data_IF_498684608777
#
_entry.id   IF_498684608777
#
_cell.length_a   1.000
_cell.length_b   1.000
_cell.length_c   1.000
_cell.angle_alpha   90.00
_cell.angle_beta   90.00
_cell.angle_gamma   90.00
#
_symmetry.space_group_name_H-M   'P 1'
#
loop_
_entity.id
_entity.type
_entity.pdbx_description
1 polymer ?
2 polymer ?
3 non-polymer ?
4 non-polymer ?
5 non-polymer ?
6 water ?
#
# COMPACT_ATOMS: atom_id res chain seq x y z
N UNK A 2 11.31 0.36 23.88
CA UNK A 2 11.96 1.65 23.77
C UNK A 2 11.13 2.59 22.91
N UNK A 3 10.45 2.03 21.91
CA UNK A 3 9.71 2.87 20.97
C UNK A 3 8.51 3.49 21.65
N UNK A 4 7.97 2.84 22.67
CA UNK A 4 6.88 3.45 23.42
C UNK A 4 7.41 4.51 24.36
N UNK A 5 8.65 4.33 24.81
CA UNK A 5 9.33 5.31 25.63
C UNK A 5 9.61 6.52 24.76
N UNK A 6 10.07 6.23 23.55
CA UNK A 6 10.41 7.25 22.58
C UNK A 6 9.15 8.02 22.18
N UNK A 7 8.09 7.28 21.90
CA UNK A 7 6.80 7.85 21.55
C UNK A 7 6.34 8.83 22.60
N UNK A 8 6.65 8.54 23.85
CA UNK A 8 6.21 9.39 24.94
C UNK A 8 6.90 10.76 24.96
N UNK A 9 8.22 10.79 24.76
CA UNK A 9 8.96 12.06 24.74
C UNK A 9 8.44 12.95 23.62
N UNK A 10 8.20 12.35 22.47
CA UNK A 10 7.82 13.10 21.27
C UNK A 10 6.44 13.72 21.42
N UNK A 11 5.50 13.00 21.99
CA UNK A 11 4.19 13.56 22.31
C UNK A 11 4.29 14.61 23.41
N UNK A 12 4.86 14.19 24.54
CA UNK A 12 5.06 15.08 25.70
C UNK A 12 5.61 16.45 25.30
N UNK A 13 6.58 16.47 24.39
CA UNK A 13 7.18 17.72 23.96
C UNK A 13 6.64 18.19 22.62
N UNK A 14 5.74 17.41 22.02
CA UNK A 14 5.13 17.77 20.75
C UNK A 14 6.10 18.02 19.60
N UNK A 15 6.88 17.00 19.24
CA UNK A 15 7.92 17.16 18.23
C UNK A 15 7.68 16.31 16.99
N UNK A 16 6.44 15.90 16.77
CA UNK A 16 6.19 15.02 15.63
C UNK A 16 6.54 15.72 14.32
N UNK A 17 6.14 16.97 14.19
CA UNK A 17 6.44 17.74 12.99
C UNK A 17 7.94 17.86 12.79
N UNK A 18 8.69 18.09 13.88
CA UNK A 18 10.14 18.24 13.80
C UNK A 18 10.81 16.91 13.48
N UNK A 19 10.44 15.86 14.21
CA UNK A 19 10.91 14.50 13.96
C UNK A 19 10.61 14.07 12.52
N UNK A 20 9.46 14.49 12.02
CA UNK A 20 9.11 14.11 10.67
C UNK A 20 9.96 14.85 9.65
N UNK A 21 10.16 16.15 9.85
CA UNK A 21 11.02 16.93 8.95
C UNK A 21 12.44 16.37 8.88
N UNK A 22 12.91 15.73 9.95
CA UNK A 22 14.24 15.11 9.95
C UNK A 22 14.28 13.90 9.03
N UNK A 23 13.26 13.07 9.09
CA UNK A 23 13.16 11.96 8.15
C UNK A 23 13.16 12.45 6.71
N UNK A 24 12.43 13.52 6.43
CA UNK A 24 12.37 14.09 5.08
C UNK A 24 13.73 14.60 4.60
N UNK A 25 14.49 15.18 5.53
CA UNK A 25 15.77 15.79 5.22
C UNK A 25 16.74 14.65 4.91
N UNK A 26 16.62 13.54 5.61
CA UNK A 26 17.59 12.46 5.43
C UNK A 26 17.23 11.42 4.40
N UNK A 27 16.04 11.49 3.85
CA UNK A 27 15.58 10.48 2.91
C UNK A 27 16.46 10.43 1.64
N UNK A 28 16.51 9.26 1.00
CA UNK A 28 17.28 9.05 -0.23
C UNK A 28 16.78 9.83 -1.41
N UNK A 29 17.68 10.12 -2.34
CA UNK A 29 17.30 10.82 -3.57
C UNK A 29 17.93 10.04 -4.71
N UNK A 30 17.12 9.37 -5.51
CA UNK A 30 17.63 8.59 -6.63
C UNK A 30 16.98 9.07 -7.90
N UNK A 31 17.62 8.80 -9.06
CA UNK A 31 17.08 9.35 -10.31
C UNK A 31 15.76 8.67 -10.74
N UNK A 32 14.87 9.44 -11.36
CA UNK A 32 13.58 9.00 -11.89
C UNK A 32 13.49 9.17 -13.39
N UNK A 33 14.60 8.88 -14.07
CA UNK A 33 14.78 9.22 -15.47
C UNK A 33 13.65 8.75 -16.36
N UNK A 34 13.35 7.46 -16.31
CA UNK A 34 12.35 6.86 -17.18
C UNK A 34 10.96 7.46 -16.93
N UNK A 35 10.57 7.53 -15.66
CA UNK A 35 9.30 8.16 -15.27
C UNK A 35 9.11 9.52 -15.91
N UNK A 36 10.23 10.17 -16.20
CA UNK A 36 10.24 11.56 -16.67
C UNK A 36 10.31 11.70 -18.19
N UNK A 37 10.54 10.60 -18.90
CA UNK A 37 10.52 10.64 -20.35
C UNK A 37 9.18 11.19 -20.82
N UNK A 38 9.22 11.97 -21.91
CA UNK A 38 8.01 12.58 -22.46
C UNK A 38 6.95 11.55 -22.84
N UNK A 39 7.34 10.43 -23.43
CA UNK A 39 6.38 9.40 -23.85
C UNK A 39 5.62 8.82 -22.66
N UNK A 40 6.16 9.02 -21.47
CA UNK A 40 5.54 8.50 -20.26
C UNK A 40 4.77 9.53 -19.46
N UNK A 41 4.65 10.74 -19.99
CA UNK A 41 3.93 11.80 -19.29
C UNK A 41 2.58 11.28 -18.86
N UNK A 42 1.81 10.75 -19.82
CA UNK A 42 0.43 10.33 -19.57
C UNK A 42 0.26 9.06 -18.73
N UNK A 43 1.38 8.41 -18.37
CA UNK A 43 1.34 7.22 -17.52
C UNK A 43 1.48 7.55 -16.03
N UNK A 44 1.59 8.84 -15.72
CA UNK A 44 1.75 9.30 -14.35
C UNK A 44 0.61 10.18 -13.91
N UNK A 45 0.01 9.86 -12.77
CA UNK A 45 -1.09 10.63 -12.23
C UNK A 45 -0.52 11.91 -11.65
N UNK A 46 0.62 11.79 -10.98
CA UNK A 46 1.32 12.95 -10.43
C UNK A 46 2.73 13.05 -10.95
N UNK A 47 3.03 14.18 -11.57
CA UNK A 47 4.38 14.44 -12.09
C UNK A 47 5.44 14.68 -11.01
N UNK A 48 5.01 14.79 -9.75
CA UNK A 48 5.94 14.93 -8.63
C UNK A 48 5.93 13.72 -7.69
N UNK A 49 5.31 12.63 -8.12
CA UNK A 49 5.46 11.35 -7.45
C UNK A 49 5.84 10.34 -8.51
N UNK A 50 7.11 9.97 -8.54
CA UNK A 50 7.65 9.08 -9.58
C UNK A 50 8.35 7.93 -8.90
N UNK A 51 8.35 6.75 -9.54
CA UNK A 51 9.20 5.67 -9.04
C UNK A 51 10.67 5.90 -9.38
N UNK A 52 11.58 5.53 -8.49
CA UNK A 52 13.01 5.57 -8.79
C UNK A 52 13.30 4.58 -9.89
N UNK A 53 14.24 4.89 -10.78
CA UNK A 53 14.71 3.94 -11.80
C UNK A 53 15.14 2.56 -11.28
N UNK A 54 15.90 2.52 -10.19
CA UNK A 54 16.44 1.26 -9.68
C UNK A 54 15.39 0.28 -9.12
N UNK A 55 14.20 0.77 -8.81
CA UNK A 55 13.26 -0.08 -8.13
C UNK A 55 11.87 -0.07 -8.82
N UNK A 56 11.77 0.62 -9.96
CA UNK A 56 10.51 0.67 -10.69
C UNK A 56 10.16 -0.73 -11.15
N UNK A 57 8.87 -1.06 -11.22
CA UNK A 57 8.44 -2.34 -11.79
C UNK A 57 8.35 -2.19 -13.30
N UNK A 58 8.85 -3.17 -14.03
CA UNK A 58 8.86 -3.13 -15.50
C UNK A 58 7.81 -4.06 -16.10
N UNK A 59 6.91 -3.52 -16.91
CA UNK A 59 5.93 -4.36 -17.62
C UNK A 59 6.70 -5.22 -18.60
N UNK A 60 6.22 -6.42 -18.91
CA UNK A 60 6.94 -7.27 -19.84
C UNK A 60 6.45 -7.13 -21.29
N UNK A 61 5.90 -5.98 -21.64
CA UNK A 61 5.53 -5.72 -23.03
C UNK A 61 6.70 -4.98 -23.67
N UNK A 62 7.14 -5.41 -24.84
CA UNK A 62 8.41 -4.91 -25.39
C UNK A 62 8.28 -3.53 -26.05
N UNK A 63 7.09 -2.95 -25.96
CA UNK A 63 6.82 -1.63 -26.54
C UNK A 63 7.18 -0.46 -25.62
N UNK A 64 6.52 -0.43 -24.47
CA UNK A 64 6.79 0.52 -23.41
C UNK A 64 6.61 -0.21 -22.08
N UNK A 65 7.67 -0.33 -21.30
CA UNK A 65 7.59 -1.07 -20.06
C UNK A 65 7.31 -0.20 -18.85
N UNK A 66 6.95 1.06 -19.05
CA UNK A 66 6.75 1.92 -17.89
C UNK A 66 5.41 1.81 -17.16
N UNK A 67 5.49 1.60 -15.85
CA UNK A 67 4.36 1.79 -14.97
C UNK A 67 4.84 2.55 -13.72
N UNK A 68 4.02 3.48 -13.23
CA UNK A 68 4.38 4.18 -12.01
C UNK A 68 4.16 3.21 -10.86
N UNK A 69 5.19 2.46 -10.52
CA UNK A 69 5.08 1.48 -9.44
C UNK A 69 6.48 1.12 -8.94
N UNK A 70 6.65 0.89 -7.64
CA UNK A 70 7.97 0.62 -7.08
C UNK A 70 8.01 -0.69 -6.31
N UNK A 71 9.03 -1.52 -6.52
CA UNK A 71 9.22 -2.71 -5.68
C UNK A 71 9.97 -2.35 -4.39
N UNK A 72 9.31 -2.59 -3.27
CA UNK A 72 9.86 -2.30 -1.97
C UNK A 72 10.30 -3.59 -1.30
N UNK A 73 11.61 -3.85 -1.33
CA UNK A 73 12.14 -5.13 -0.89
C UNK A 73 12.73 -4.99 0.48
N UNK A 74 12.01 -5.44 1.50
CA UNK A 74 12.50 -5.29 2.85
C UNK A 74 13.22 -6.56 3.23
N UNK A 75 14.54 -6.48 3.29
CA UNK A 75 15.43 -7.64 3.41
C UNK A 75 15.33 -8.33 4.76
N UNK A 76 15.66 -7.60 5.83
CA UNK A 76 15.61 -8.18 7.17
C UNK A 76 14.25 -8.75 7.48
N UNK A 77 13.19 -8.01 7.16
CA UNK A 77 11.82 -8.46 7.44
C UNK A 77 11.33 -9.56 6.47
N UNK A 78 11.93 -9.60 5.30
CA UNK A 78 11.61 -10.62 4.28
C UNK A 78 10.21 -10.48 3.72
N UNK A 79 9.80 -9.25 3.47
CA UNK A 79 8.59 -9.00 2.72
C UNK A 79 8.83 -8.00 1.61
N UNK A 80 8.22 -8.23 0.46
CA UNK A 80 8.26 -7.25 -0.62
C UNK A 80 6.84 -6.71 -0.82
N UNK A 81 6.71 -5.43 -1.12
CA UNK A 81 5.44 -4.85 -1.48
C UNK A 81 5.65 -4.16 -2.80
N UNK A 82 4.61 -4.07 -3.62
CA UNK A 82 4.67 -3.17 -4.78
C UNK A 82 3.79 -1.99 -4.49
N UNK A 83 4.37 -0.80 -4.36
CA UNK A 83 3.55 0.40 -4.18
C UNK A 83 3.33 1.10 -5.51
N UNK A 84 2.08 1.42 -5.80
CA UNK A 84 1.74 2.02 -7.07
C UNK A 84 0.76 3.16 -6.85
N UNK A 85 0.59 3.97 -7.89
CA UNK A 85 -0.37 5.07 -7.89
C UNK A 85 -1.71 4.46 -8.29
N UNK A 86 -2.79 5.19 -8.04
CA UNK A 86 -4.09 4.74 -8.48
C UNK A 86 -4.15 4.79 -10.00
N UNK A 87 -4.36 3.64 -10.64
CA UNK A 87 -4.45 3.50 -12.10
C UNK A 87 -5.24 4.64 -12.70
N UNK A 88 -4.81 5.04 -13.89
CA UNK A 88 -5.42 6.15 -14.63
C UNK A 88 -6.25 5.47 -15.70
N UNK A 89 -7.23 6.18 -16.27
CA UNK A 89 -8.12 5.50 -17.22
C UNK A 89 -7.34 4.72 -18.28
N UNK A 90 -6.14 5.21 -18.62
CA UNK A 90 -5.31 4.55 -19.64
C UNK A 90 -4.26 3.54 -19.14
N UNK A 91 -4.10 3.40 -17.82
CA UNK A 91 -3.10 2.48 -17.30
C UNK A 91 -3.69 1.35 -16.47
N UNK A 92 -5.01 1.16 -16.60
CA UNK A 92 -5.72 0.03 -15.97
C UNK A 92 -5.25 -1.30 -16.53
N UNK A 93 -5.15 -1.39 -17.86
CA UNK A 93 -4.55 -2.57 -18.45
C UNK A 93 -3.12 -2.79 -17.94
N UNK A 94 -2.36 -1.72 -17.75
CA UNK A 94 -0.97 -1.91 -17.28
C UNK A 94 -0.97 -2.42 -15.85
N UNK A 95 -1.81 -1.82 -15.02
CA UNK A 95 -1.90 -2.25 -13.65
C UNK A 95 -2.12 -3.78 -13.53
N UNK A 96 -3.04 -4.35 -14.32
CA UNK A 96 -3.39 -5.78 -14.18
C UNK A 96 -2.36 -6.68 -14.84
N UNK A 97 -1.77 -6.17 -15.91
CA UNK A 97 -0.52 -6.72 -16.47
C UNK A 97 0.53 -6.90 -15.38
N UNK A 98 0.80 -5.84 -14.63
CA UNK A 98 1.73 -5.92 -13.50
C UNK A 98 1.33 -6.99 -12.49
N UNK A 99 0.08 -6.97 -12.03
CA UNK A 99 -0.42 -7.96 -11.07
C UNK A 99 -0.20 -9.38 -11.58
N UNK A 100 -0.53 -9.60 -12.86
CA UNK A 100 -0.32 -10.91 -13.48
C UNK A 100 1.17 -11.21 -13.56
N UNK A 101 1.93 -10.32 -14.20
CA UNK A 101 3.37 -10.57 -14.41
C UNK A 101 4.13 -10.76 -13.10
N UNK A 102 3.81 -9.98 -12.07
CA UNK A 102 4.49 -10.10 -10.76
C UNK A 102 3.88 -11.18 -9.87
N UNK A 103 2.82 -11.82 -10.35
CA UNK A 103 2.21 -12.95 -9.63
C UNK A 103 1.65 -12.55 -8.26
N UNK A 104 1.12 -11.33 -8.18
CA UNK A 104 0.53 -10.88 -6.95
C UNK A 104 -0.77 -11.61 -6.70
N UNK A 105 -1.05 -11.85 -5.43
CA UNK A 105 -2.25 -12.54 -5.00
C UNK A 105 -3.23 -11.56 -4.34
N UNK A 106 -2.73 -10.46 -3.79
CA UNK A 106 -3.61 -9.46 -3.21
C UNK A 106 -3.40 -8.05 -3.74
N UNK A 107 -4.44 -7.22 -3.67
CA UNK A 107 -4.29 -5.79 -3.96
C UNK A 107 -4.92 -5.04 -2.80
N UNK A 108 -4.17 -4.15 -2.17
CA UNK A 108 -4.68 -3.33 -1.08
C UNK A 108 -4.93 -1.90 -1.57
N UNK A 109 -6.19 -1.47 -1.58
CA UNK A 109 -6.54 -0.11 -1.99
C UNK A 109 -6.95 0.67 -0.75
N UNK A 110 -6.29 1.81 -0.52
CA UNK A 110 -6.44 2.57 0.73
C UNK A 110 -7.16 3.89 0.54
N UNK A 111 -7.54 4.18 -0.69
CA UNK A 111 -8.29 5.39 -1.00
C UNK A 111 -9.65 5.06 -1.61
N UNK A 112 -10.40 6.09 -1.94
CA UNK A 112 -11.62 5.92 -2.72
C UNK A 112 -11.43 6.56 -4.09
N UNK A 113 -12.22 6.08 -5.04
CA UNK A 113 -12.15 6.54 -6.42
C UNK A 113 -12.34 8.06 -6.51
N UNK A 114 -13.04 8.62 -5.52
CA UNK A 114 -13.33 10.06 -5.47
C UNK A 114 -13.26 10.58 -4.05
N UNK A 115 -12.47 11.62 -3.82
CA UNK A 115 -12.30 12.16 -2.48
C UNK A 115 -12.43 13.66 -2.52
N UNK A 116 -13.25 14.21 -1.62
CA UNK A 116 -13.51 15.65 -1.61
C UNK A 116 -13.80 16.17 -3.03
N UNK A 117 -14.64 15.44 -3.77
CA UNK A 117 -15.01 15.84 -5.12
C UNK A 117 -13.90 15.76 -6.16
N UNK A 118 -12.73 15.24 -5.78
CA UNK A 118 -11.65 15.08 -6.75
C UNK A 118 -11.56 13.64 -7.22
N UNK A 119 -11.24 13.46 -8.49
CA UNK A 119 -11.01 12.13 -9.01
C UNK A 119 -9.64 11.68 -8.54
N UNK A 120 -9.59 10.61 -7.77
CA UNK A 120 -8.34 10.17 -7.16
C UNK A 120 -7.76 8.90 -7.76
N UNK A 121 -8.61 8.14 -8.46
CA UNK A 121 -8.25 6.83 -8.97
C UNK A 121 -9.27 6.36 -10.02
N UNK A 122 -8.86 5.59 -11.02
CA UNK A 122 -9.83 5.07 -11.99
C UNK A 122 -10.58 3.88 -11.39
N UNK A 123 -11.78 3.60 -11.90
CA UNK A 123 -12.50 2.39 -11.52
C UNK A 123 -11.92 1.20 -12.29
N UNK A 124 -10.92 0.55 -11.73
CA UNK A 124 -10.13 -0.41 -12.48
C UNK A 124 -10.55 -1.86 -12.23
N UNK A 125 -11.58 -2.05 -11.42
CA UNK A 125 -12.12 -3.37 -11.13
C UNK A 125 -13.65 -3.31 -11.28
N UNK A 126 -14.30 -4.43 -11.69
CA UNK A 126 -15.76 -4.48 -11.95
C UNK A 126 -16.58 -4.32 -10.69
N UNK A 127 -17.55 -3.42 -10.73
CA UNK A 127 -18.42 -3.31 -9.59
C UNK A 127 -19.59 -4.30 -9.58
N UNK A 128 -19.86 -4.94 -10.71
CA UNK A 128 -21.00 -5.84 -10.81
C UNK A 128 -20.62 -7.17 -11.46
N UNK A 129 -20.96 -8.28 -10.80
CA UNK A 129 -20.61 -9.62 -11.27
C UNK A 129 -20.89 -9.82 -12.75
N UNK A 130 -22.04 -9.29 -13.18
CA UNK A 130 -22.60 -9.53 -14.50
C UNK A 130 -21.97 -8.63 -15.57
N UNK A 131 -21.16 -7.66 -15.12
CA UNK A 131 -20.41 -6.78 -16.02
C UNK A 131 -18.92 -6.88 -15.76
N UNK A 132 -18.28 -7.80 -16.48
CA UNK A 132 -16.85 -8.01 -16.34
C UNK A 132 -16.10 -6.93 -17.14
N UNK A 133 -14.80 -6.78 -16.87
CA UNK A 133 -13.97 -5.85 -17.63
C UNK A 133 -13.00 -6.58 -18.55
N UNK A 134 -12.80 -6.01 -19.72
CA UNK A 134 -11.74 -6.47 -20.61
C UNK A 134 -10.73 -5.36 -20.90
N UNK A 135 -9.46 -5.65 -20.63
CA UNK A 135 -8.39 -4.71 -20.96
C UNK A 135 -7.74 -5.17 -22.25
N UNK A 136 -8.07 -4.47 -23.33
CA UNK A 136 -7.71 -4.88 -24.67
C UNK A 136 -6.23 -4.71 -24.94
N UNK A 137 -5.68 -3.62 -24.44
CA UNK A 137 -4.28 -3.33 -24.66
C UNK A 137 -3.37 -4.43 -24.12
N UNK A 138 -3.74 -5.01 -22.98
CA UNK A 138 -2.88 -6.01 -22.34
C UNK A 138 -3.48 -7.41 -22.39
N UNK A 139 -4.58 -7.54 -23.12
CA UNK A 139 -5.25 -8.83 -23.29
C UNK A 139 -5.59 -9.60 -21.98
N UNK A 140 -6.25 -8.91 -21.05
CA UNK A 140 -6.60 -9.51 -19.77
C UNK A 140 -8.10 -9.36 -19.49
N UNK A 141 -8.66 -10.27 -18.70
CA UNK A 141 -10.09 -10.19 -18.35
C UNK A 141 -10.25 -10.21 -16.83
N UNK A 142 -11.18 -9.38 -16.35
CA UNK A 142 -11.39 -9.24 -14.92
C UNK A 142 -12.89 -9.32 -14.53
N UNK A 143 -13.17 -10.16 -13.54
CA UNK A 143 -14.56 -10.45 -13.17
C UNK A 143 -14.73 -10.46 -11.67
N UNK A 144 -15.70 -9.68 -11.19
CA UNK A 144 -16.05 -9.67 -9.78
C UNK A 144 -16.78 -10.96 -9.43
N UNK A 145 -16.22 -11.67 -8.44
CA UNK A 145 -16.76 -12.98 -8.04
C UNK A 145 -17.61 -12.93 -6.76
N UNK A 146 -17.21 -12.15 -5.77
CA UNK A 146 -17.96 -11.99 -4.54
C UNK A 146 -17.46 -10.74 -3.86
N UNK A 147 -18.23 -10.18 -2.93
CA UNK A 147 -17.69 -9.12 -2.10
C UNK A 147 -18.29 -9.00 -0.71
N UNK A 148 -17.50 -9.31 0.32
CA UNK A 148 -17.88 -9.13 1.72
C UNK A 148 -17.70 -7.66 2.14
N UNK A 149 -18.82 -6.94 2.24
CA UNK A 149 -18.83 -5.53 2.62
C UNK A 149 -18.94 -5.31 4.13
N UNK A 150 -18.00 -4.55 4.70
CA UNK A 150 -18.07 -4.21 6.11
C UNK A 150 -18.18 -2.70 6.24
N UNK A 151 -18.35 -2.20 7.46
CA UNK A 151 -18.60 -0.77 7.67
C UNK A 151 -17.52 0.15 7.08
N UNK A 152 -16.25 -0.25 7.21
CA UNK A 152 -15.19 0.65 6.83
C UNK A 152 -14.21 0.03 5.82
N UNK A 153 -14.51 -1.17 5.35
CA UNK A 153 -13.71 -1.78 4.29
C UNK A 153 -14.50 -2.87 3.57
N UNK A 154 -13.95 -3.38 2.47
CA UNK A 154 -14.61 -4.38 1.67
C UNK A 154 -13.58 -5.31 1.03
N UNK A 155 -13.71 -6.60 1.26
CA UNK A 155 -12.85 -7.57 0.60
C UNK A 155 -13.58 -8.09 -0.63
N UNK A 156 -12.89 -8.20 -1.77
CA UNK A 156 -13.54 -8.72 -2.97
C UNK A 156 -12.74 -9.89 -3.48
N UNK A 157 -13.41 -10.85 -4.11
CA UNK A 157 -12.68 -11.89 -4.81
C UNK A 157 -12.81 -11.61 -6.30
N UNK A 158 -11.67 -11.40 -6.95
CA UNK A 158 -11.67 -11.14 -8.38
C UNK A 158 -11.09 -12.32 -9.11
N UNK A 159 -11.51 -12.50 -10.36
CA UNK A 159 -10.91 -13.51 -11.21
C UNK A 159 -10.26 -12.75 -12.35
N UNK A 160 -8.95 -12.89 -12.43
CA UNK A 160 -8.15 -12.30 -13.48
C UNK A 160 -7.75 -13.43 -14.39
N UNK A 161 -8.02 -13.22 -15.67
CA UNK A 161 -7.73 -14.23 -16.67
C UNK A 161 -6.85 -13.64 -17.74
N UNK A 162 -5.83 -14.39 -18.12
CA UNK A 162 -4.99 -14.07 -19.27
C UNK A 162 -5.65 -14.60 -20.53
N UNK A 163 -6.10 -13.71 -21.40
CA UNK A 163 -6.86 -14.14 -22.56
C UNK A 163 -5.95 -14.85 -23.55
N UNK A 164 -4.67 -14.49 -23.52
CA UNK A 164 -3.68 -15.11 -24.41
C UNK A 164 -3.56 -16.61 -24.17
N UNK A 165 -3.42 -16.97 -22.89
CA UNK A 165 -3.22 -18.36 -22.46
C UNK A 165 -4.50 -18.99 -21.86
N UNK A 166 -5.52 -18.17 -21.62
CA UNK A 166 -6.76 -18.66 -21.00
C UNK A 166 -6.50 -19.27 -19.63
N UNK A 167 -5.48 -18.80 -18.93
CA UNK A 167 -5.26 -19.15 -17.53
C UNK A 167 -5.96 -18.13 -16.63
N UNK A 168 -6.35 -18.53 -15.44
CA UNK A 168 -7.02 -17.61 -14.52
C UNK A 168 -6.43 -17.68 -13.13
N UNK A 169 -6.44 -16.58 -12.39
CA UNK A 169 -6.06 -16.64 -10.99
C UNK A 169 -7.13 -15.95 -10.17
N UNK A 170 -7.18 -16.26 -8.88
CA UNK A 170 -7.97 -15.48 -7.96
C UNK A 170 -7.10 -14.38 -7.38
N UNK A 171 -7.63 -13.15 -7.38
CA UNK A 171 -6.97 -12.02 -6.76
C UNK A 171 -7.85 -11.47 -5.65
N UNK A 172 -7.32 -11.35 -4.44
CA UNK A 172 -8.11 -10.75 -3.37
C UNK A 172 -7.92 -9.24 -3.36
N UNK A 173 -9.00 -8.49 -3.16
CA UNK A 173 -8.94 -7.05 -3.19
C UNK A 173 -9.40 -6.49 -1.85
N UNK A 174 -8.54 -5.71 -1.20
CA UNK A 174 -8.81 -5.24 0.15
C UNK A 174 -8.92 -3.72 0.11
N UNK A 175 -10.14 -3.22 0.14
CA UNK A 175 -10.40 -1.80 -0.05
C UNK A 175 -10.79 -1.11 1.26
N UNK A 176 -9.89 -0.27 1.78
CA UNK A 176 -10.15 0.54 2.99
C UNK A 176 -10.81 1.81 2.53
N UNK A 177 -12.08 1.99 2.91
CA UNK A 177 -12.92 3.05 2.37
C UNK A 177 -12.94 4.34 3.18
N UNK A 178 -12.49 4.28 4.44
CA UNK A 178 -12.60 5.42 5.35
C UNK A 178 -11.27 6.06 5.77
N UNK A 179 -10.25 5.98 4.91
CA UNK A 179 -8.93 6.56 5.19
C UNK A 179 -8.70 7.79 4.30
N UNK A 180 -8.92 9.00 4.83
CA UNK A 180 -8.84 10.22 4.01
C UNK A 180 -7.44 10.52 3.49
N UNK A 181 -7.34 11.09 2.29
CA UNK A 181 -6.05 11.49 1.75
C UNK A 181 -5.39 12.45 2.72
N UNK A 182 -4.13 12.16 3.08
CA UNK A 182 -3.36 13.00 4.00
C UNK A 182 -3.91 12.93 5.41
N UNK A 183 -4.71 11.90 5.66
CA UNK A 183 -5.33 11.69 6.94
C UNK A 183 -4.87 10.38 7.54
N UNK A 184 -5.38 10.06 8.72
CA UNK A 184 -5.10 8.77 9.36
C UNK A 184 -6.39 7.94 9.47
N UNK A 185 -6.26 6.62 9.71
CA UNK A 185 -7.44 5.83 10.05
C UNK A 185 -8.09 6.27 11.37
N UNK A 186 -9.33 5.85 11.63
CA UNK A 186 -10.12 6.31 12.79
C UNK A 186 -9.46 5.93 14.09
N UNK A 187 -8.94 4.71 14.13
CA UNK A 187 -8.25 4.19 15.31
C UNK A 187 -7.16 3.22 14.90
N UNK A 188 -6.19 3.01 15.78
CA UNK A 188 -5.26 1.89 15.60
C UNK A 188 -6.04 0.58 15.46
N UNK A 189 -7.13 0.46 16.22
CA UNK A 189 -7.97 -0.72 16.18
C UNK A 189 -8.50 -0.99 14.78
N UNK A 190 -9.13 -0.01 14.16
CA UNK A 190 -9.64 -0.23 12.81
C UNK A 190 -8.52 -0.60 11.84
N UNK A 191 -7.40 0.11 11.91
CA UNK A 191 -6.31 -0.16 10.98
C UNK A 191 -5.77 -1.58 11.15
N UNK A 192 -5.47 -1.93 12.40
CA UNK A 192 -4.84 -3.21 12.71
C UNK A 192 -5.77 -4.36 12.35
N UNK A 193 -7.04 -4.22 12.68
CA UNK A 193 -8.01 -5.23 12.29
C UNK A 193 -8.00 -5.44 10.77
N UNK A 194 -7.94 -4.36 10.01
CA UNK A 194 -7.84 -4.44 8.56
C UNK A 194 -6.53 -5.09 8.11
N UNK A 195 -5.42 -4.71 8.73
CA UNK A 195 -4.10 -5.26 8.34
C UNK A 195 -4.09 -6.76 8.55
N UNK A 196 -4.66 -7.18 9.67
CA UNK A 196 -4.66 -8.59 10.02
C UNK A 196 -5.61 -9.42 9.15
N UNK A 197 -6.66 -8.80 8.63
CA UNK A 197 -7.48 -9.49 7.62
C UNK A 197 -6.62 -9.77 6.40
N UNK A 198 -5.78 -8.81 6.02
CA UNK A 198 -4.93 -8.95 4.86
C UNK A 198 -3.91 -10.08 5.05
N UNK A 199 -3.23 -10.05 6.19
CA UNK A 199 -2.28 -11.11 6.51
C UNK A 199 -2.96 -12.46 6.47
N UNK A 200 -4.10 -12.57 7.15
CA UNK A 200 -4.81 -13.84 7.26
C UNK A 200 -5.29 -14.47 5.94
N UNK A 201 -5.40 -13.67 4.89
CA UNK A 201 -5.84 -14.16 3.59
C UNK A 201 -4.71 -14.88 2.87
N UNK A 202 -3.49 -14.75 3.37
CA UNK A 202 -2.35 -15.36 2.71
C UNK A 202 -1.69 -14.49 1.65
N UNK A 203 -2.36 -13.41 1.27
CA UNK A 203 -1.86 -12.55 0.19
C UNK A 203 -0.43 -12.05 0.47
N UNK A 204 0.01 -12.13 1.71
CA UNK A 204 1.32 -11.63 2.08
C UNK A 204 2.33 -12.76 2.14
N UNK A 205 1.87 -13.99 1.90
CA UNK A 205 2.73 -15.15 1.94
C UNK A 205 3.90 -15.01 0.98
N UNK A 206 5.08 -15.45 1.43
CA UNK A 206 6.30 -15.46 0.65
C UNK A 206 6.12 -16.24 -0.64
N UNK A 207 5.12 -17.12 -0.66
CA UNK A 207 4.89 -17.97 -1.83
C UNK A 207 4.09 -17.29 -2.94
N UNK A 208 3.71 -16.04 -2.72
CA UNK A 208 3.08 -15.25 -3.77
C UNK A 208 3.98 -14.07 -4.21
N UNK A 209 3.66 -13.45 -5.34
CA UNK A 209 4.33 -12.23 -5.71
C UNK A 209 4.07 -11.21 -4.62
N UNK A 210 4.70 -10.04 -4.72
CA UNK A 210 4.50 -9.00 -3.71
C UNK A 210 3.06 -8.50 -3.75
N UNK A 211 2.46 -8.27 -2.60
CA UNK A 211 1.15 -7.65 -2.60
C UNK A 211 1.24 -6.26 -3.23
N UNK A 212 0.27 -5.89 -4.07
CA UNK A 212 0.25 -4.53 -4.62
C UNK A 212 -0.50 -3.58 -3.67
N UNK A 213 0.13 -2.48 -3.25
CA UNK A 213 -0.51 -1.55 -2.33
C UNK A 213 -0.58 -0.18 -3.01
N UNK A 214 -1.74 0.47 -2.99
CA UNK A 214 -1.85 1.80 -3.58
C UNK A 214 -2.87 2.66 -2.87
N UNK A 215 -2.77 3.97 -3.06
CA UNK A 215 -3.79 4.90 -2.68
C UNK A 215 -3.93 5.76 -3.94
N UNK A 216 -4.05 7.07 -3.85
CA UNK A 216 -4.07 7.84 -5.10
C UNK A 216 -2.64 8.00 -5.68
N UNK A 217 -1.69 8.43 -4.85
CA UNK A 217 -0.31 8.61 -5.26
C UNK A 217 0.56 7.41 -4.92
N UNK A 218 0.13 6.61 -3.95
CA UNK A 218 0.86 5.41 -3.57
C UNK A 218 2.05 5.62 -2.65
N UNK A 219 2.05 6.71 -1.88
CA UNK A 219 3.13 7.01 -0.95
C UNK A 219 2.67 7.24 0.50
N UNK A 220 1.60 8.02 0.66
CA UNK A 220 1.15 8.39 1.99
C UNK A 220 0.51 7.34 2.86
N UNK A 221 -0.71 6.95 2.48
CA UNK A 221 -1.42 5.94 3.20
C UNK A 221 -0.75 4.61 2.88
N UNK A 222 -0.33 4.44 1.63
CA UNK A 222 0.39 3.22 1.26
C UNK A 222 1.66 3.03 2.10
N UNK A 223 2.40 4.11 2.27
CA UNK A 223 3.63 4.06 3.03
C UNK A 223 3.32 3.72 4.47
N UNK A 224 2.28 4.34 5.01
CA UNK A 224 1.87 4.09 6.38
C UNK A 224 1.49 2.64 6.60
N UNK A 225 0.73 2.09 5.66
CA UNK A 225 0.31 0.71 5.75
C UNK A 225 1.53 -0.21 5.84
N UNK A 226 2.46 -0.04 4.90
CA UNK A 226 3.63 -0.92 4.78
C UNK A 226 4.61 -0.81 5.93
N UNK A 227 4.84 0.41 6.42
CA UNK A 227 5.76 0.62 7.54
C UNK A 227 5.29 -0.19 8.73
N UNK A 228 4.06 0.06 9.15
CA UNK A 228 3.43 -0.64 10.28
C UNK A 228 3.53 -2.16 10.12
N UNK A 229 3.19 -2.67 8.95
CA UNK A 229 3.29 -4.11 8.72
C UNK A 229 4.73 -4.62 8.94
N UNK A 230 5.69 -3.96 8.30
CA UNK A 230 7.10 -4.37 8.36
C UNK A 230 7.64 -4.29 9.78
N UNK A 231 7.31 -3.21 10.47
CA UNK A 231 7.75 -3.05 11.86
C UNK A 231 7.25 -4.17 12.78
N UNK A 232 5.98 -4.55 12.61
CA UNK A 232 5.41 -5.67 13.34
C UNK A 232 6.08 -6.98 12.98
N UNK A 233 6.33 -7.15 11.69
CA UNK A 233 7.06 -8.32 11.20
C UNK A 233 8.40 -8.46 11.91
N UNK A 234 9.10 -7.33 12.06
CA UNK A 234 10.45 -7.28 12.65
C UNK A 234 10.46 -7.54 14.15
N UNK A 235 9.43 -7.07 14.84
CA UNK A 235 9.33 -7.25 16.28
C UNK A 235 9.11 -8.71 16.62
N UNK A 236 8.67 -9.45 15.62
CA UNK A 236 8.42 -10.86 15.74
C UNK A 236 9.73 -11.62 15.60
N UNK A 237 10.46 -11.34 14.52
CA UNK A 237 11.73 -12.01 14.25
C UNK A 237 12.79 -11.73 15.31
N UNK A 238 13.09 -10.46 15.55
CA UNK A 238 14.16 -10.10 16.47
C UNK A 238 13.98 -10.67 17.87
N UNK A 239 15.08 -11.20 18.40
CA UNK A 239 15.11 -11.68 19.77
C UNK A 239 14.82 -10.51 20.70
N UNK A 240 15.02 -9.30 20.20
CA UNK A 240 14.67 -8.09 20.93
C UNK A 240 13.68 -7.23 20.15
N UNK A 241 12.37 -7.38 20.45
CA UNK A 241 11.31 -6.58 19.84
C UNK A 241 11.44 -5.07 20.07
N UNK A 242 11.93 -4.67 21.24
CA UNK A 242 11.98 -3.25 21.58
C UNK A 242 13.03 -2.49 20.78
N UNK A 243 14.00 -3.20 20.20
CA UNK A 243 15.10 -2.55 19.49
C UNK A 243 14.64 -1.81 18.24
N UNK A 244 13.67 -2.42 17.55
CA UNK A 244 13.10 -1.90 16.31
C UNK A 244 12.94 -0.38 16.31
N UNK A 245 13.65 0.28 15.41
CA UNK A 245 13.56 1.72 15.31
C UNK A 245 12.66 2.06 14.13
N UNK A 246 11.51 2.66 14.41
CA UNK A 246 10.55 2.94 13.36
C UNK A 246 11.09 3.95 12.33
N UNK A 247 11.86 4.92 12.80
CA UNK A 247 12.35 5.95 11.92
C UNK A 247 13.33 5.34 10.91
N UNK A 248 14.13 4.38 11.37
CA UNK A 248 15.10 3.67 10.54
C UNK A 248 14.42 2.81 9.50
N UNK A 249 13.36 2.13 9.90
CA UNK A 249 12.63 1.30 8.94
C UNK A 249 12.04 2.21 7.85
N UNK A 250 11.47 3.35 8.24
CA UNK A 250 10.88 4.24 7.26
C UNK A 250 11.89 4.72 6.22
N UNK A 251 13.13 4.96 6.68
CA UNK A 251 14.20 5.45 5.81
C UNK A 251 14.68 4.35 4.89
N UNK A 252 14.87 3.16 5.43
CA UNK A 252 15.08 1.99 4.58
C UNK A 252 14.03 1.93 3.45
N UNK A 253 12.73 2.00 3.79
CA UNK A 253 11.68 1.90 2.77
C UNK A 253 11.75 3.02 1.72
N UNK A 254 12.16 4.21 2.16
CA UNK A 254 12.25 5.35 1.25
C UNK A 254 13.42 5.23 0.30
N UNK A 255 14.22 4.19 0.48
CA UNK A 255 15.30 3.91 -0.48
C UNK A 255 14.65 3.35 -1.74
N UNK A 256 13.42 2.89 -1.60
CA UNK A 256 12.74 2.19 -2.69
C UNK A 256 11.61 2.98 -3.39
N UNK A 257 11.05 3.97 -2.71
CA UNK A 257 10.06 4.83 -3.32
C UNK A 257 10.08 6.09 -2.49
N UNK A 258 10.03 7.24 -3.14
CA UNK A 258 10.00 8.54 -2.46
C UNK A 258 8.74 8.82 -1.65
N UNK A 259 8.88 9.69 -0.67
CA UNK A 259 7.75 10.31 0.01
C UNK A 259 6.92 9.44 0.93
N UNK A 260 7.32 8.19 1.13
CA UNK A 260 6.51 7.30 1.95
C UNK A 260 6.12 7.93 3.28
N UNK A 261 4.83 8.01 3.53
CA UNK A 261 4.29 8.72 4.66
C UNK A 261 4.39 10.21 4.43
N UNK A 262 3.26 10.85 4.18
CA UNK A 262 3.21 12.21 3.74
C UNK A 262 2.95 13.26 4.82
N UNK A 263 2.70 12.87 6.06
CA UNK A 263 2.40 13.84 7.10
C UNK A 263 2.93 13.42 8.44
N UNK A 264 3.01 14.34 9.38
CA UNK A 264 3.64 14.01 10.66
C UNK A 264 2.64 13.18 11.46
N UNK A 265 1.36 13.42 11.21
CA UNK A 265 0.32 12.64 11.88
C UNK A 265 0.27 11.16 11.44
N UNK A 266 0.53 10.90 10.15
CA UNK A 266 0.69 9.53 9.67
C UNK A 266 1.84 8.81 10.39
N UNK A 267 2.94 9.53 10.64
CA UNK A 267 4.09 8.96 11.31
C UNK A 267 3.74 8.61 12.74
N UNK A 268 3.12 9.57 13.42
CA UNK A 268 2.59 9.35 14.79
C UNK A 268 1.65 8.15 14.81
N UNK A 269 0.72 8.11 13.86
CA UNK A 269 -0.17 6.97 13.76
C UNK A 269 0.55 5.65 13.67
N UNK A 270 1.62 5.58 12.87
CA UNK A 270 2.37 4.34 12.71
C UNK A 270 2.91 3.82 14.03
N UNK A 271 3.38 4.73 14.88
CA UNK A 271 3.87 4.32 16.20
C UNK A 271 2.72 3.70 16.95
N UNK A 272 1.57 4.38 16.96
CA UNK A 272 0.38 3.87 17.65
C UNK A 272 0.09 2.46 17.21
N UNK A 273 0.12 2.23 15.91
CA UNK A 273 -0.30 0.97 15.36
C UNK A 273 0.69 -0.16 15.60
N UNK A 274 1.98 0.15 15.59
CA UNK A 274 3.00 -0.88 15.82
C UNK A 274 3.01 -1.27 17.29
N UNK A 275 2.88 -0.25 18.15
CA UNK A 275 2.87 -0.41 19.60
C UNK A 275 1.70 -1.28 20.01
N UNK A 276 0.51 -0.89 19.55
CA UNK A 276 -0.70 -1.62 19.88
C UNK A 276 -0.62 -3.06 19.36
N UNK A 277 -0.12 -3.20 18.13
CA UNK A 277 -0.04 -4.49 17.47
C UNK A 277 1.00 -5.42 18.05
N UNK A 278 1.94 -4.85 18.80
CA UNK A 278 2.93 -5.63 19.53
C UNK A 278 2.27 -6.56 20.54
N UNK A 279 1.21 -6.07 21.18
CA UNK A 279 0.45 -6.85 22.14
C UNK A 279 0.16 -8.24 21.59
N UNK A 280 -0.20 -8.30 20.32
CA UNK A 280 -0.50 -9.55 19.65
C UNK A 280 0.77 -10.33 19.37
N UNK A 281 1.81 -9.64 18.92
CA UNK A 281 3.09 -10.28 18.66
C UNK A 281 3.64 -10.94 19.93
N UNK A 282 3.39 -10.33 21.08
CA UNK A 282 3.97 -10.81 22.32
C UNK A 282 3.02 -11.70 23.11
N UNK A 283 2.07 -12.33 22.43
CA UNK A 283 1.27 -13.38 23.03
C UNK A 283 -0.19 -13.19 23.42
N UNK A 284 -0.63 -11.94 23.53
CA UNK A 284 -1.98 -11.62 23.97
C UNK A 284 -2.87 -12.08 22.81
N UNK A 285 -3.53 -13.22 22.98
CA UNK A 285 -4.33 -13.83 21.92
C UNK A 285 -5.65 -13.08 21.78
N UNK A 286 -6.21 -12.68 22.92
CA UNK A 286 -7.52 -12.03 22.97
C UNK A 286 -7.54 -10.66 22.30
N UNK A 287 -6.39 -10.00 22.21
CA UNK A 287 -6.34 -8.61 21.73
C UNK A 287 -6.91 -8.43 20.33
N UNK A 288 -6.77 -9.45 19.48
CA UNK A 288 -7.26 -9.33 18.12
C UNK A 288 -8.79 -9.21 18.01
N UNK A 289 -9.50 -9.88 18.91
CA UNK A 289 -10.96 -9.79 18.96
C UNK A 289 -11.41 -8.43 19.48
N UNK A 290 -10.55 -7.79 20.26
CA UNK A 290 -10.83 -6.46 20.79
C UNK A 290 -10.70 -5.38 19.73
N UNK A 291 -9.93 -5.65 18.67
CA UNK A 291 -9.82 -4.71 17.55
C UNK A 291 -11.01 -4.87 16.61
N UNK A 292 -11.62 -6.05 16.66
CA UNK A 292 -12.77 -6.33 15.81
C UNK A 292 -14.00 -5.62 16.38
N UNK A 293 -14.14 -5.69 17.70
CA UNK A 293 -15.22 -5.01 18.43
C UNK A 293 -15.03 -3.51 18.44
N UNK A 294 -13.77 -3.06 18.41
CA UNK A 294 -13.44 -1.64 18.48
C UNK A 294 -13.46 -0.98 17.11
N UNK A 295 -13.26 -1.76 16.05
CA UNK A 295 -13.24 -1.23 14.69
C UNK A 295 -14.64 -1.07 14.14
N UNK A 296 -15.59 -1.76 14.77
CA UNK A 296 -17.02 -1.68 14.43
C UNK A 296 -17.29 -2.09 12.97
N UNK A 297 -16.84 -3.28 12.59
CA UNK A 297 -16.89 -3.67 11.17
C UNK A 297 -18.28 -4.09 10.68
N UNK A 298 -19.34 -3.60 11.33
CA UNK A 298 -20.71 -3.95 10.95
C UNK A 298 -21.59 -2.73 10.64
N UNK B 1 -1.29 22.79 -9.96
CA UNK B 1 -2.08 22.21 -11.05
C UNK B 1 -2.86 21.00 -10.55
N UNK B 2 -3.09 20.04 -11.43
CA UNK B 2 -3.84 18.83 -11.06
C UNK B 2 -2.95 17.60 -11.18
N UNK B 3 -1.86 17.74 -11.94
CA UNK B 3 -0.86 16.69 -12.04
C UNK B 3 0.22 16.81 -10.96
N UNK B 4 -0.12 17.48 -9.85
CA UNK B 4 0.78 17.60 -8.70
C UNK B 4 0.07 17.17 -7.40
N UNK B 5 0.67 16.23 -6.65
CA UNK B 5 0.13 15.69 -5.39
C UNK B 5 0.63 16.50 -4.25
N UNK B 6 1.75 17.17 -4.47
CA UNK B 6 2.37 18.01 -3.46
C UNK B 6 2.26 19.47 -3.91
X LIG C 1 -1.71 8.77 -1.01
X LIG C 1 0.12 8.70 -1.51
X LIG C 1 -2.09 8.63 0.83
X LIG C 1 -3.00 8.95 -2.38
X LIG D 1 18.48 -3.23 -7.49
X LIG D 1 18.45 -2.09 -8.50
X LIG D 1 17.86 -2.80 -6.19
X LIG D 1 19.89 -3.71 -7.26
X LIG D 1 17.67 -4.32 -8.03
X LIG D 1 18.44 -2.61 -9.81
X LIG D 1 16.64 -2.15 -6.47
X LIG D 1 20.67 -3.32 -8.36
X LIG E 1 -13.45 -19.39 -19.25
X LIG E 1 -12.30 -19.27 -20.07
X LIG E 1 -13.30 -18.54 -17.99
X LIG E 1 -13.07 -19.37 -16.86
X LIG E 1 -14.55 -17.70 -17.79
X LIG E 1 -15.70 -18.50 -17.99
X LIG F 1 -10.47 0.81 -17.74
X LIG F 1 -10.30 0.20 -19.01
X LIG F 1 -11.21 2.13 -17.89
X LIG F 1 -10.61 2.95 -18.90
X LIG F 1 -11.31 2.84 -16.54
X LIG F 1 -11.56 4.22 -16.68
X LIG G 1 3.46 23.43 -6.63
X LIG G 1 4.26 24.28 -7.61
X LIG G 1 3.12 24.29 -5.42
X LIG G 1 4.24 22.20 -6.22
X LIG G 1 2.19 23.00 -7.21
X LIG G 1 5.47 23.64 -7.96
X LIG G 1 2.88 25.60 -5.87
X LIG G 1 4.02 21.95 -4.85
#
# INVERSE_FOLDING_TARGET
MEMEKEFEQIDKSGSWAAIYQDIRHEASDFPCRVAKLPKNKNRNRYRDVSPFDHSRIKLHQEDNDYINASLIKMEEAQRSYILTQGPLPNTCGHFWEMVWEQKSRGVVMLNRVMEKGSLKCAQYWPQKEEKEMIFEDTNLKLTLISEDIKSYYTVRQLELENLTTQETREILHFHYTTWPDFGVPESPASFLNFLFKVRESGSLSPEHGPVVVHCSAGIGRSGTFCLADTCLLLMDKRKDPSSVDIKKVLLEMRKFRMGLIQTADQLRFSYLAVIEGAKFIMGDSSVQDQWKELSHEDLEPPPEHIPPPPRPPKRILEPHN
DADEYL
VO4 V O1 O2 O3
TRS C C1 C2 C3 N O1 O2 O3
GOL C1 O1 C2 O2 C3 O3
GOL C1 O1 C2 O2 C3 O3
TRS C C1 C2 C3 N O1 O2 O3
#
